data_IF_314000547515
#
_entry.id   IF_314000547515
#
_cell.length_a   1.000
_cell.length_b   1.000
_cell.length_c   1.000
_cell.angle_alpha   90.00
_cell.angle_beta   90.00
_cell.angle_gamma   90.00
#
_symmetry.space_group_name_H-M   'P 1'
#
loop_
_entity.id
_entity.type
_entity.pdbx_description
1 polymer ?
#
# COMPACT_ATOMS: atom_id res chain seq x y z
N UNK A 1 2.29 -23.64 -0.63
CA UNK A 1 3.01 -21.91 -0.23
C UNK A 1 3.88 -21.89 -0.97
N UNK A 2 2.98 -20.57 -1.79
CA UNK A 2 3.77 -20.19 -3.02
C UNK A 2 3.53 -18.40 -2.29
N UNK A 3 4.45 -17.54 -3.03
CA UNK A 3 4.79 -16.54 -2.62
C UNK A 3 5.08 -15.43 -3.84
N UNK A 4 4.32 -14.24 -3.90
CA UNK A 4 4.38 -13.60 -4.92
C UNK A 4 4.77 -12.06 -4.72
N UNK A 5 4.95 -11.36 -5.91
CA UNK A 5 5.31 -9.93 -5.66
C UNK A 5 4.20 -9.03 -6.74
N UNK A 6 3.44 -8.32 -6.12
CA UNK A 6 2.84 -7.76 -7.61
C UNK A 6 2.21 -6.28 -6.93
N UNK A 7 1.96 -5.63 -8.18
CA UNK A 7 1.90 -4.28 -8.16
C UNK A 7 0.50 -3.99 -8.97
N UNK A 8 0.14 -3.59 -7.61
CA UNK A 8 -1.38 -3.20 -7.49
C UNK A 8 -1.73 -1.69 -7.90
N UNK A 9 -1.43 -1.14 -9.24
CA UNK A 9 -1.81 -0.12 -9.59
C UNK A 9 -3.28 0.16 -9.67
N UNK A 10 -4.52 -0.52 -9.02
CA UNK A 10 -5.72 -0.19 -9.14
C UNK A 10 -6.02 0.68 -7.63
N UNK A 11 -4.54 0.88 -6.97
CA UNK A 11 -5.20 1.66 -5.86
C UNK A 11 -4.95 3.31 -6.02
N UNK A 12 -4.51 2.79 -7.29
CA UNK A 12 -3.95 4.39 -7.20
C UNK A 12 -4.86 5.68 -8.02
N UNK A 13 -5.95 5.02 -8.32
CA UNK A 13 -6.84 6.02 -9.01
C UNK A 13 -7.57 6.86 -7.47
N UNK A 14 -6.91 8.06 -7.60
CA UNK A 14 -6.96 9.64 -7.39
C UNK A 14 -8.52 9.83 -6.46
N UNK A 15 -8.09 10.07 -5.26
CA UNK A 15 -8.49 10.81 -4.44
C UNK A 15 -9.96 10.81 -4.02
N UNK A 16 -11.48 10.08 -4.55
CA UNK A 16 -12.32 10.18 -4.66
C UNK A 16 -13.33 9.00 -4.57
N UNK A 17 -13.79 8.55 -3.80
CA UNK A 17 -14.95 7.08 -3.52
C UNK A 17 -14.68 5.88 -4.23
N UNK A 18 -13.78 5.15 -3.70
CA UNK A 18 -14.10 3.51 -4.02
C UNK A 18 -13.80 2.77 -2.75
N UNK A 19 -14.26 2.38 -2.07
CA UNK A 19 -14.20 1.40 -0.69
C UNK A 19 -13.13 0.50 -0.83
N UNK A 20 -12.14 0.75 -0.12
CA UNK A 20 -10.80 0.14 -0.13
C UNK A 20 -11.29 -1.04 -0.06
N UNK A 21 -12.23 -1.94 1.00
CA UNK A 21 -13.34 -3.33 0.83
C UNK A 21 -13.18 -3.84 -0.23
N UNK A 22 -13.93 -3.08 -1.81
CA UNK A 22 -13.85 -3.14 -2.72
C UNK A 22 -12.79 -3.91 -3.49
N UNK A 23 -11.63 -2.97 -3.14
CA UNK A 23 -10.46 -3.32 -4.23
C UNK A 23 -9.87 -4.12 -3.83
N UNK A 24 -9.75 -4.47 -2.14
CA UNK A 24 -9.06 -5.84 -1.44
C UNK A 24 -9.82 -7.10 -2.48
N UNK A 25 -11.08 -6.83 -2.06
CA UNK A 25 -11.73 -8.24 -2.63
C UNK A 25 -11.05 -8.30 -3.94
N UNK A 26 -11.09 -7.50 -5.19
CA UNK A 26 -10.42 -7.90 -6.03
C UNK A 26 -9.04 -8.78 -6.16
N UNK A 27 -8.43 -8.24 -5.53
CA UNK A 27 -6.69 -8.58 -5.08
C UNK A 27 -6.74 -9.57 -4.25
N UNK A 28 -7.24 -10.28 -3.07
CA UNK A 28 -7.75 -11.48 -2.87
C UNK A 28 -8.32 -12.85 -3.98
N UNK A 29 -9.08 -11.97 -5.00
CA UNK A 29 -10.00 -12.93 -5.97
C UNK A 29 -8.69 -13.11 -7.03
N UNK A 30 -7.77 -12.61 -7.02
CA UNK A 30 -6.39 -12.85 -8.29
C UNK A 30 -5.84 -13.64 -7.61
N UNK A 31 -4.88 -13.40 -6.30
CA UNK A 31 -4.20 -14.46 -5.26
C UNK A 31 -4.78 -15.33 -5.50
N UNK A 32 -6.08 -15.94 -5.43
CA UNK A 32 -6.64 -17.03 -5.31
C UNK A 32 -6.55 -17.62 -6.58
N UNK A 33 -6.85 -16.95 -7.82
CA UNK A 33 -7.00 -17.69 -9.17
C UNK A 33 -5.60 -18.02 -9.39
N UNK A 34 -4.10 -17.53 -8.62
CA UNK A 34 -2.82 -17.67 -8.99
C UNK A 34 -2.10 -19.04 -7.78
N UNK A 35 -3.25 -19.53 -7.01
CA UNK A 35 -2.74 -19.98 -5.99
C UNK A 35 -1.55 -19.61 -5.76
N UNK A 36 -1.60 -18.24 -5.00
CA UNK A 36 -0.77 -17.25 -4.23
C UNK A 36 -1.34 -17.30 -2.72
N UNK A 37 -0.40 -17.87 -2.09
CA UNK A 37 -0.38 -18.07 -0.68
C UNK A 37 -0.14 -16.70 0.12
N UNK A 38 0.80 -16.01 -0.30
CA UNK A 38 1.34 -14.61 0.72
C UNK A 38 1.84 -13.83 -1.08
N UNK A 39 1.30 -12.76 -0.45
CA UNK A 39 1.69 -11.54 -1.82
C UNK A 39 2.66 -10.55 -0.91
N UNK A 40 3.50 -9.80 -1.29
CA UNK A 40 4.02 -8.63 -1.15
C UNK A 40 3.68 -7.44 -2.52
N UNK A 41 2.80 -6.70 -1.57
CA UNK A 41 1.78 -5.75 -2.93
C UNK A 41 2.70 -4.06 -2.16
N UNK A 42 2.82 -3.88 -4.04
CA UNK A 42 3.59 -2.23 -3.71
C UNK A 42 2.75 -1.62 -4.52
N UNK A 43 3.00 -0.16 -4.08
CA UNK A 43 1.91 1.17 -4.54
C UNK A 43 0.59 1.25 -3.63
N UNK A 44 0.47 1.49 -2.52
CA UNK A 44 -0.31 1.59 -1.59
C UNK A 44 -0.48 3.13 -1.54
N UNK A 45 -0.79 4.06 -2.34
CA UNK A 45 -1.40 5.35 -1.60
C UNK A 45 -1.97 5.38 -0.87
N UNK A 46 -2.39 4.67 0.46
CA UNK A 46 -3.16 4.41 1.26
C UNK A 46 -2.53 5.43 2.63
N UNK A 47 -2.81 6.49 3.41
CA UNK A 47 -2.54 6.92 4.31
C UNK A 47 -2.94 6.42 5.43
N UNK A 48 -1.78 6.11 6.41
CA UNK A 48 -1.78 5.13 7.25
C UNK A 48 -1.50 3.88 7.50
N UNK A 49 -0.44 2.95 8.47
CA UNK A 49 -0.63 1.78 8.64
C UNK A 49 -2.26 1.02 9.31
N UNK A 50 -2.62 -0.02 8.43
CA UNK A 50 -3.63 -0.45 8.52
C UNK A 50 -3.56 -1.71 8.79
N UNK A 51 -4.96 -3.12 8.73
CA UNK A 51 -5.45 -4.39 8.70
C UNK A 51 -6.98 -4.37 8.18
N UNK A 52 -6.65 -5.35 6.70
CA UNK A 52 -8.33 -5.42 6.85
C UNK A 52 -8.27 -6.67 6.25
N UNK A 53 -9.25 -7.51 6.90
CA UNK A 53 -9.78 -8.75 6.63
C UNK A 53 -10.54 -8.93 5.87
N UNK A 54 -10.25 -9.61 4.68
CA UNK A 54 -11.64 -9.78 3.13
C UNK A 54 -12.54 -11.03 3.69
N UNK A 55 -13.12 -11.11 3.91
CA UNK A 55 -14.11 -11.95 4.67
C UNK A 55 -14.22 -12.65 3.54
N UNK A 56 -14.77 -12.50 2.45
CA UNK A 56 -15.00 -13.35 0.93
C UNK A 56 -13.91 -14.19 0.23
N UNK A 57 -12.63 -14.04 0.81
CA UNK A 57 -11.36 -13.69 0.18
C UNK A 57 -10.49 -14.86 1.38
N UNK A 58 -10.43 -15.07 2.12
CA UNK A 58 -9.82 -15.79 2.96
C UNK A 58 -8.33 -14.92 3.44
N UNK A 59 -7.91 -13.88 2.66
CA UNK A 59 -6.56 -13.32 2.68
C UNK A 59 -6.76 -12.12 3.97
N UNK A 60 -5.76 -11.41 4.82
CA UNK A 60 -5.46 -10.46 5.43
C UNK A 60 -4.88 -9.92 5.04
N UNK A 61 -4.85 -8.35 4.46
CA UNK A 61 -3.94 -7.22 4.14
C UNK A 61 -3.10 -6.40 5.23
N UNK A 62 -2.10 -6.18 4.95
CA UNK A 62 -1.56 -5.19 6.09
C UNK A 62 -1.02 -4.34 5.16
N UNK A 63 -0.97 -3.33 5.37
CA UNK A 63 0.17 -1.96 4.93
C UNK A 63 0.83 -0.96 5.84
N UNK A 64 1.75 -0.24 5.71
CA UNK A 64 1.91 0.61 6.33
C UNK A 64 2.57 1.66 5.29
N UNK A 65 2.31 2.93 5.65
CA UNK A 65 2.90 4.16 4.68
C UNK A 65 4.54 3.96 5.41
N UNK A 66 5.21 4.06 4.15
CA UNK A 66 6.45 4.29 3.82
C UNK A 66 6.33 5.81 3.91
N UNK A 67 6.36 6.40 4.88
CA UNK A 67 6.65 8.12 5.06
C UNK A 67 7.72 7.97 4.76
N UNK A 68 8.24 8.59 3.19
CA UNK A 68 10.30 8.66 3.17
C UNK A 68 10.06 9.38 4.27
N UNK A 69 11.62 9.34 5.35
CA UNK A 69 12.19 9.76 5.92
C UNK A 69 12.52 11.21 5.46
N UNK A 70 11.76 11.87 6.35
CA UNK A 70 11.37 13.39 6.30
C UNK A 70 12.84 13.67 6.05
N UNK A 71 13.09 14.16 4.91
CA UNK A 71 14.93 15.12 4.56
C UNK A 71 15.02 16.35 5.82
N UNK A 72 14.70 15.89 6.81
CA UNK A 72 15.37 16.07 8.26
C UNK A 72 15.58 17.00 7.38
N UNK A 73 15.32 18.83 7.89
CA UNK A 73 15.85 20.01 7.61
C UNK A 73 16.64 20.46 7.19
N UNK A 74 17.05 20.07 6.24
CA UNK A 74 18.77 21.18 6.11
C UNK A 74 18.80 22.03 6.33
N UNK A 75 19.45 22.41 7.54
CA UNK A 75 19.60 23.70 7.88
C UNK A 75 20.01 24.99 7.38
N UNK A 76 19.17 25.76 6.46
CA UNK A 76 19.42 26.59 5.64
C UNK A 76 20.73 27.55 6.56
N UNK A 77 22.31 27.34 5.94
CA UNK A 77 23.11 27.86 6.48
C UNK A 77 22.38 29.61 6.29
N UNK A 78 22.25 30.52 7.13
CA UNK A 78 22.04 32.03 7.31
C UNK A 78 23.80 31.93 7.26
N UNK A 79 24.69 31.82 6.22
CA UNK A 79 25.49 32.39 5.47
C UNK A 79 25.93 34.19 5.92
N UNK A 80 25.84 34.89 6.70
CA UNK A 80 25.91 36.27 6.93
C UNK A 80 26.88 36.62 5.77
N UNK A 81 26.98 37.85 4.82
CA UNK A 81 28.07 38.53 4.76
C UNK A 81 27.00 39.59 3.85
N UNK A 82 27.89 40.97 4.67
CA UNK A 82 27.79 42.46 4.53
C UNK A 82 26.38 43.00 5.09
#
# INVERSE_FOLDING_TARGET
>A
MTFGACNVRTLLDREENACPERKTAIVARELSRYNIDVAALSETHLSDEGELVEHGGGYTFFWKESIPPQKDSLPQSREGLV
#
